data_IF_801477600298
#
_entry.id   IF_801477600298
#
_cell.length_a   1.000
_cell.length_b   1.000
_cell.length_c   1.000
_cell.angle_alpha   90.00
_cell.angle_beta   90.00
_cell.angle_gamma   90.00
#
_symmetry.space_group_name_H-M   'P 1'
#
loop_
_entity.id
_entity.type
_entity.pdbx_description
1 polymer ?
#
# COMPACT_ATOMS: atom_id res chain seq x y z
N UNK A 1 -12.01 -1.38 1.23
CA UNK A 1 -11.50 -1.23 0.32
C UNK A 1 -9.70 -1.29 0.55
N UNK A 2 -8.49 -1.53 -0.29
CA UNK A 2 -7.19 -1.24 0.24
C UNK A 2 -7.03 -0.85 -1.07
N UNK A 3 -5.49 0.09 -0.38
CA UNK A 3 -4.73 0.91 -1.05
C UNK A 3 -4.11 0.14 -2.50
N UNK A 4 -3.56 -1.29 -2.27
CA UNK A 4 -3.33 -1.50 -3.87
C UNK A 4 -4.73 -1.49 -4.62
N UNK A 5 -5.37 -1.53 -4.18
CA UNK A 5 -6.89 -1.69 -5.18
C UNK A 5 -6.88 -0.30 -5.54
N UNK A 6 -6.61 0.91 -4.89
CA UNK A 6 -6.81 2.14 -4.92
C UNK A 6 -6.03 2.82 -5.90
N UNK A 7 -4.42 2.80 -5.61
CA UNK A 7 -3.48 2.71 -6.57
C UNK A 7 -3.62 2.67 -8.41
N UNK A 8 -4.89 1.41 -8.48
CA UNK A 8 -4.88 0.54 -9.71
C UNK A 8 -6.18 1.41 -10.14
N UNK A 9 -6.67 2.06 -9.40
CA UNK A 9 -8.22 2.86 -9.81
C UNK A 9 -7.67 4.26 -10.36
N UNK A 10 -6.40 4.78 -9.82
CA UNK A 10 -5.90 5.69 -10.08
C UNK A 10 -4.63 5.39 -11.38
N UNK A 11 -4.36 4.45 -11.95
CA UNK A 11 -3.69 4.19 -13.20
C UNK A 11 -2.30 4.17 -12.87
N UNK A 12 -1.80 4.00 -11.25
CA UNK A 12 -0.42 3.99 -10.87
C UNK A 12 -0.46 1.93 -10.44
N UNK A 13 0.89 1.76 -11.19
CA UNK A 13 1.55 0.85 -11.01
C UNK A 13 2.16 -0.12 -9.45
N UNK A 14 1.58 0.16 -8.48
CA UNK A 14 3.09 0.04 -7.22
C UNK A 14 4.22 -0.99 -7.78
N UNK A 15 5.60 -0.30 -7.41
CA UNK A 15 6.80 -1.16 -7.19
C UNK A 15 6.29 -2.55 -6.43
N UNK A 16 6.07 -2.84 -5.66
CA UNK A 16 5.72 -3.92 -4.69
C UNK A 16 4.20 -3.68 -3.96
N UNK A 17 4.03 -4.58 -3.59
CA UNK A 17 2.68 -4.93 -2.97
C UNK A 17 2.82 -6.25 -1.50
N UNK A 18 2.26 -6.06 -0.70
CA UNK A 18 1.92 -7.15 0.09
C UNK A 18 0.95 -8.42 -0.23
N UNK A 19 1.38 -9.41 -0.04
CA UNK A 19 0.46 -10.27 -0.32
C UNK A 19 -0.29 -10.43 -1.77
N UNK A 20 0.62 -10.38 -2.68
CA UNK A 20 -0.33 -10.01 -4.59
C UNK A 20 -1.10 -11.44 -4.79
N UNK A 21 -1.02 -12.67 -3.80
CA UNK A 21 -1.85 -13.83 -4.23
C UNK A 21 -3.10 -13.60 -3.64
N UNK A 22 -3.30 -13.13 -2.45
CA UNK A 22 -4.34 -12.76 -1.43
C UNK A 22 -5.06 -11.48 -2.77
N UNK A 23 -3.91 -10.88 -3.11
CA UNK A 23 -4.70 -9.42 -3.72
C UNK A 23 -5.68 -10.05 -5.00
N UNK A 24 -4.98 -10.92 -5.76
CA UNK A 24 -5.22 -11.37 -6.90
C UNK A 24 -6.92 -12.14 -6.71
N UNK A 25 -6.57 -12.94 -5.58
CA UNK A 25 -8.10 -13.61 -5.24
C UNK A 25 -8.91 -12.60 -4.69
N UNK A 26 -8.88 -11.49 -3.89
CA UNK A 26 -10.35 -10.79 -4.03
C UNK A 26 -9.98 -9.89 -4.41
N UNK A 27 -9.48 -9.17 -5.34
CA UNK A 27 -9.20 -7.89 -6.21
C UNK A 27 -9.84 -8.48 -7.47
N UNK A 28 -10.85 -8.38 -7.98
CA UNK A 28 -11.06 -8.62 -9.70
C UNK A 28 -11.49 -7.53 -10.32
N UNK A 29 -10.52 -6.39 -10.31
CA UNK A 29 -10.98 -5.01 -11.01
C UNK A 29 -9.69 -5.25 -12.10
N UNK A 30 -10.15 -4.28 -13.50
CA UNK A 30 -8.87 -3.90 -14.08
C UNK A 30 -8.35 -2.32 -13.40
N UNK A 31 -7.04 -1.73 -14.11
CA UNK A 31 -6.38 -2.89 -14.25
C UNK A 31 -5.80 -3.44 -12.78
N UNK A 32 -5.29 -5.00 -13.94
CA UNK A 32 -4.51 -5.81 -12.72
C UNK A 32 -3.26 -5.46 -12.64
N UNK A 33 -2.23 -5.87 -11.64
CA UNK A 33 -0.91 -5.69 -11.03
C UNK A 33 -0.55 -6.68 -12.43
N UNK A 34 0.69 -5.44 -12.96
CA UNK A 34 1.77 -5.85 -13.85
C UNK A 34 2.67 -7.30 -13.15
N UNK A 35 3.32 -8.41 -14.23
CA UNK A 35 4.36 -9.32 -13.74
C UNK A 35 5.55 -8.33 -12.93
N UNK A 36 6.08 -7.44 -13.05
CA UNK A 36 6.87 -6.87 -12.00
C UNK A 36 6.91 -6.43 -10.97
N UNK A 37 5.54 -6.36 -10.73
CA UNK A 37 5.49 -5.71 -9.11
C UNK A 37 5.61 -7.41 -8.32
N UNK A 38 6.68 -6.85 -7.09
CA UNK A 38 7.35 -7.08 -6.41
C UNK A 38 6.65 -7.69 -5.43
N UNK A 39 6.76 -9.18 -4.57
CA UNK A 39 5.85 -9.59 -3.46
C UNK A 39 6.49 -8.60 -2.11
N UNK A 40 6.42 -8.07 -1.53
CA UNK A 40 6.95 -7.86 -0.43
C UNK A 40 6.75 -8.55 1.18
N UNK A 41 6.21 -9.56 1.25
CA UNK A 41 5.63 -9.97 2.40
C UNK A 41 4.16 -10.74 2.28
N UNK A 42 3.45 -10.27 3.82
CA UNK A 42 2.43 -10.28 4.40
C UNK A 42 2.11 -8.99 4.66
N UNK A 43 0.93 -8.89 4.55
CA UNK A 43 0.11 -7.51 5.43
C UNK A 43 0.24 -7.70 6.43
N UNK A 44 0.22 -8.67 7.05
CA UNK A 44 0.50 -8.43 9.02
C UNK A 44 2.24 -8.62 9.08
N UNK A 45 3.29 -9.26 8.32
CA UNK A 45 4.60 -9.09 8.16
C UNK A 45 5.05 -8.94 6.76
N UNK A 46 5.56 -7.42 6.31
CA UNK A 46 6.15 -6.99 5.29
C UNK A 46 7.61 -7.29 5.46
N UNK A 47 8.21 -7.60 4.50
CA UNK A 47 9.52 -8.10 4.40
C UNK A 47 10.31 -6.75 4.11
N UNK A 48 11.04 -6.14 5.60
CA UNK A 48 11.10 -4.80 5.47
C UNK A 48 12.67 -4.85 4.19
N UNK A 49 13.43 -5.75 3.88
CA UNK A 49 14.64 -6.36 3.15
C UNK A 49 14.40 -5.97 1.65
N UNK A 50 12.84 -6.75 1.53
CA UNK A 50 12.32 -6.52 0.10
C UNK A 50 12.05 -4.97 -0.52
N UNK A 51 11.08 -4.58 0.61
CA UNK A 51 10.36 -3.06 0.32
C UNK A 51 12.39 -2.77 0.15
N UNK A 52 12.96 -2.62 1.37
CA UNK A 52 14.76 -1.75 0.68
C UNK A 52 15.10 -1.72 -0.64
N UNK A 53 15.11 -3.33 -0.72
CA UNK A 53 15.80 -3.53 -2.26
C UNK A 53 15.21 -2.87 -3.48
N UNK A 54 13.45 -2.77 -3.65
CA UNK A 54 12.84 -2.14 -4.97
C UNK A 54 13.00 -0.51 -4.45
N UNK A 55 13.67 0.21 -3.73
CA UNK A 55 14.16 1.67 -3.56
C UNK A 55 12.88 2.37 -3.72
N UNK A 56 11.79 2.44 -3.13
CA UNK A 56 10.36 3.01 -3.10
C UNK A 56 10.65 4.27 -2.89
N UNK A 57 9.89 5.20 -3.63
CA UNK A 57 9.77 7.02 -3.06
C UNK A 57 8.77 6.43 -2.29
N UNK A 58 7.82 6.16 -1.62
CA UNK A 58 6.70 6.36 -0.95
C UNK A 58 6.42 4.80 -1.07
N UNK A 59 5.93 4.68 0.96
CA UNK A 59 5.28 3.71 1.28
C UNK A 59 4.06 4.03 1.78
N UNK A 60 2.80 2.91 1.68
CA UNK A 60 1.84 3.32 1.92
C UNK A 60 1.21 2.59 2.97
N UNK A 61 0.85 2.71 4.20
CA UNK A 61 0.46 1.66 5.01
C UNK A 61 -0.47 1.91 5.52
N UNK A 62 -1.20 0.78 6.45
CA UNK A 62 -2.04 0.88 6.99
C UNK A 62 -2.29 1.36 8.61
N UNK A 63 -2.78 2.60 9.35
CA UNK A 63 -2.14 2.92 10.55
C UNK A 63 -2.51 2.11 11.83
N UNK A 64 -3.89 1.34 11.61
CA UNK A 64 -3.49 0.22 12.58
C UNK A 64 -2.74 -0.73 12.52
N UNK A 65 -2.26 -0.90 11.63
CA UNK A 65 -1.06 -2.47 11.47
C UNK A 65 -0.25 -1.89 11.47
N UNK A 66 0.62 -0.93 10.41
CA UNK A 66 1.76 -0.68 10.54
C UNK A 66 2.52 0.69 11.34
N UNK A 67 1.81 1.17 12.23
CA UNK A 67 2.39 2.55 13.05
C UNK A 67 2.99 1.82 14.23
N UNK A 68 3.26 0.68 14.64
CA UNK A 68 4.78 0.25 15.41
C UNK A 68 5.95 0.01 14.51
N UNK A 69 5.96 -0.50 12.82
CA UNK A 69 6.95 -0.35 12.15
C UNK A 69 7.23 0.89 11.54
N UNK A 70 6.21 1.87 11.60
CA UNK A 70 6.58 3.55 11.29
C UNK A 70 7.54 4.09 11.26
N UNK A 71 8.54 3.65 11.49
CA UNK A 71 9.67 4.51 11.97
C UNK A 71 10.96 3.55 10.90
N UNK A 72 10.37 2.66 10.91
CA UNK A 72 11.50 1.62 10.44
C UNK A 72 11.13 1.71 8.66
N UNK A 73 10.16 1.92 8.85
CA UNK A 73 9.11 2.13 6.79
C UNK A 73 9.88 3.55 6.17
N UNK A 74 10.04 4.24 7.37
CA UNK A 74 10.12 6.00 7.45
C UNK A 74 11.54 6.14 7.28
N UNK A 75 12.52 4.92 7.94
CA UNK A 75 13.93 5.18 7.60
C UNK A 75 14.40 4.58 5.87
N UNK A 76 13.58 3.44 5.48
CA UNK A 76 13.59 3.05 3.69
C UNK A 76 13.19 4.29 2.71
N UNK A 77 11.95 4.73 3.27
CA UNK A 77 11.76 5.72 2.34
C UNK A 77 10.74 6.64 2.75
N UNK A 78 9.75 7.65 2.34
CA UNK A 78 8.89 8.43 3.23
C UNK A 78 7.72 7.46 3.08
N UNK A 79 7.09 7.54 4.18
CA UNK A 79 5.72 6.20 4.63
C UNK A 79 4.62 6.72 4.85
N UNK A 80 3.55 7.18 4.27
CA UNK A 80 2.28 7.57 4.54
C UNK A 80 1.36 6.70 5.21
N UNK A 81 0.86 6.45 6.35
CA UNK A 81 -0.07 5.29 7.00
C UNK A 81 -1.60 6.19 7.05
N UNK A 82 -2.31 4.87 6.34
CA UNK A 82 -3.88 5.45 6.37
C UNK A 82 -4.74 5.00 6.92
N UNK A 83 -6.11 5.54 7.39
CA UNK A 83 -6.79 4.76 8.50
C UNK A 83 -7.66 4.31 7.37
N UNK A 84 -8.18 3.25 6.94
CA UNK A 84 -9.30 2.48 6.14
C UNK A 84 -10.53 3.05 6.89
N UNK A 85 -10.72 3.05 7.97
CA UNK A 85 -12.08 3.73 8.72
C UNK A 85 -12.23 5.01 9.38
N UNK A 86 -11.63 5.90 8.18
CA UNK A 86 -11.95 7.10 8.95
C UNK A 86 -13.03 7.69 9.47
N UNK A 87 -13.06 8.45 10.58
CA UNK A 87 -14.11 9.62 11.43
C UNK A 87 -15.68 9.49 10.43
N UNK A 88 -16.31 10.02 10.42
CA UNK A 88 -17.63 9.78 10.10
C UNK A 88 -17.54 11.22 9.03
N UNK A 89 -16.70 12.17 9.67
CA UNK A 89 -16.25 13.41 8.76
C UNK A 89 -15.28 13.13 8.24
N UNK A 90 -14.08 12.28 8.30
CA UNK A 90 -12.25 12.31 7.66
C UNK A 90 -12.22 12.31 6.20
N UNK A 91 -13.24 12.13 5.25
CA UNK A 91 -12.84 11.74 3.81
C UNK A 91 -12.90 10.36 3.81
N UNK A 92 -13.13 9.77 2.83
CA UNK A 92 -12.41 8.00 2.58
C UNK A 92 -11.17 8.27 1.83
N UNK A 93 -10.59 7.05 2.18
CA UNK A 93 -8.98 6.74 2.14
C UNK A 93 -8.66 6.85 0.53
N UNK A 94 -9.42 6.57 -0.53
CA UNK A 94 -9.84 6.97 -1.87
C UNK A 94 -9.02 8.41 -2.11
N UNK A 95 -10.38 9.14 -1.50
CA UNK A 95 -10.26 10.62 -1.27
C UNK A 95 -9.01 11.52 -0.80
N UNK A 96 -8.49 10.85 0.13
CA UNK A 96 -6.74 11.19 0.42
C UNK A 96 -5.80 10.68 -0.52
N UNK A 97 -5.98 9.59 -1.23
CA UNK A 97 -5.03 9.46 -2.14
C UNK A 97 -4.94 10.11 -3.10
N UNK A 98 -6.42 10.67 -3.55
CA UNK A 98 -6.84 11.77 -4.78
C UNK A 98 -6.17 12.67 -4.39
N UNK A 99 -5.78 13.34 -3.03
CA UNK A 99 -5.22 14.49 -3.21
C UNK A 99 -3.81 14.32 -2.72
N UNK A 100 -3.18 13.45 -2.38
CA UNK A 100 -1.62 13.22 -2.46
C UNK A 100 -0.87 12.63 -3.41
N UNK A 101 -1.25 12.51 -4.58
CA UNK A 101 -0.72 12.18 -5.46
C UNK A 101 -1.55 12.78 -7.25
#
# INVERSE_FOLDING_TARGET
MGLCRELLELGIQPAGVADIAGHNKYVNIAPKLVDSVVEVGTHQEPNLEAIAKIKPDLILGVQQRHAGIYQTLSSISKTMLFNPYPEINAGSQLAQMQQNF
#
